data_IF_116664286363
#
_entry.id   IF_116664286363
#
_cell.length_a   1.000
_cell.length_b   1.000
_cell.length_c   1.000
_cell.angle_alpha   90.00
_cell.angle_beta   90.00
_cell.angle_gamma   90.00
#
_symmetry.space_group_name_H-M   'P 1'
#
loop_
_entity.id
_entity.type
_entity.pdbx_description
1 polymer ?
#
# COMPACT_ATOMS: atom_id res chain seq x y z
N UNK A 1 2.14 -24.87 8.74
CA UNK A 1 1.63 -25.81 7.44
C UNK A 1 0.56 -25.32 6.60
N UNK A 2 -0.92 -25.03 7.40
CA UNK A 2 -1.72 -24.62 6.94
C UNK A 2 -1.96 -23.02 5.82
N UNK A 3 -1.21 -22.04 6.71
CA UNK A 3 -0.87 -20.88 5.68
C UNK A 3 0.09 -21.20 4.61
N UNK A 4 0.91 -21.70 4.55
CA UNK A 4 1.93 -22.14 3.47
C UNK A 4 1.04 -22.87 2.27
N UNK A 5 0.18 -23.70 2.69
CA UNK A 5 -1.00 -24.52 1.88
C UNK A 5 -2.12 -23.34 1.00
N UNK A 6 -2.63 -22.55 2.01
CA UNK A 6 -3.18 -21.21 1.50
C UNK A 6 -2.50 -20.72 0.28
N UNK A 7 -1.28 -20.08 0.80
CA UNK A 7 -0.33 -18.96 -0.35
C UNK A 7 -0.17 -20.24 -1.45
N UNK A 8 -0.04 -21.54 -1.48
CA UNK A 8 0.04 -22.36 -2.62
C UNK A 8 -1.51 -22.19 -3.56
N UNK A 9 -2.12 -22.59 -2.56
CA UNK A 9 -3.72 -22.01 -3.34
C UNK A 9 -3.49 -20.36 -3.89
N UNK A 10 -3.75 -19.60 -3.27
CA UNK A 10 -3.05 -18.02 -3.74
C UNK A 10 -2.32 -17.76 -5.53
N UNK A 11 -0.95 -18.92 -4.87
CA UNK A 11 -0.57 -18.78 -6.61
C UNK A 11 -0.97 -19.55 -7.61
N UNK A 12 -1.51 -20.20 -7.21
CA UNK A 12 -2.60 -21.37 -8.02
C UNK A 12 -3.37 -20.64 -9.05
N UNK A 13 -4.57 -19.80 -8.10
CA UNK A 13 -5.11 -19.23 -8.81
C UNK A 13 -5.03 -17.96 -9.98
N UNK A 14 -4.18 -17.36 -9.39
CA UNK A 14 -3.08 -16.22 -9.64
C UNK A 14 -2.85 -16.49 -11.49
N UNK A 15 -2.18 -18.36 -11.64
CA UNK A 15 -2.03 -18.38 -12.59
C UNK A 15 -3.10 -18.94 -13.66
N UNK A 16 -4.61 -19.34 -12.94
CA UNK A 16 -5.86 -19.26 -13.81
C UNK A 16 -6.34 -17.68 -13.59
N UNK A 17 -6.07 -16.92 -13.75
CA UNK A 17 -6.91 -15.46 -13.68
C UNK A 17 -7.95 -15.57 -12.25
N UNK A 18 -7.90 -16.81 -11.56
CA UNK A 18 -9.24 -16.40 -10.54
C UNK A 18 -8.87 -15.37 -8.94
N UNK A 19 -7.52 -14.66 -9.11
CA UNK A 19 -8.00 -13.69 -8.12
C UNK A 19 -8.52 -12.27 -8.50
N UNK A 20 -9.27 -12.51 -9.92
CA UNK A 20 -9.79 -11.57 -10.22
C UNK A 20 -11.11 -11.43 -9.49
N UNK A 21 -11.88 -12.69 -9.18
CA UNK A 21 -13.33 -13.46 -8.38
C UNK A 21 -13.27 -12.52 -6.76
N UNK A 22 -11.74 -12.05 -6.11
CA UNK A 22 -11.89 -11.86 -4.87
C UNK A 22 -12.03 -10.03 -4.41
N UNK A 23 -12.98 -10.00 -3.45
CA UNK A 23 -13.26 -8.34 -3.73
C UNK A 23 -12.03 -7.69 -3.96
N UNK A 24 -11.83 -6.66 -3.55
CA UNK A 24 -10.53 -5.78 -3.40
C UNK A 24 -10.06 -5.81 -1.82
N UNK A 25 -10.86 -5.44 -0.22
CA UNK A 25 -11.13 -5.87 0.52
C UNK A 25 -10.24 -7.55 0.93
N UNK A 26 -10.69 -8.22 0.83
CA UNK A 26 -10.21 -9.62 0.34
C UNK A 26 -8.68 -9.80 -0.26
N UNK A 27 -8.47 -9.28 -1.06
CA UNK A 27 -6.93 -9.66 -1.49
C UNK A 27 -6.32 -8.22 -0.16
N UNK A 28 -6.75 -7.56 -0.29
CA UNK A 28 -5.79 -6.27 1.01
C UNK A 28 -5.64 -7.10 2.50
N UNK A 29 -7.05 -7.80 3.16
CA UNK A 29 -6.94 -8.84 4.03
C UNK A 29 -5.50 -10.06 3.88
N UNK A 30 -5.23 -10.44 2.52
CA UNK A 30 -4.45 -11.58 2.50
C UNK A 30 -3.26 -10.66 2.25
N UNK A 31 -2.63 -9.67 1.86
CA UNK A 31 -1.83 -8.99 2.06
C UNK A 31 -1.22 -9.16 3.18
N UNK A 32 -2.46 -8.41 4.31
CA UNK A 32 -2.13 -8.04 5.50
C UNK A 32 -1.80 -9.70 6.41
N UNK A 33 -2.33 -10.22 6.20
CA UNK A 33 -2.41 -11.28 6.81
C UNK A 33 -1.15 -12.52 6.90
N UNK A 34 -0.88 -13.14 5.08
CA UNK A 34 0.61 -13.42 4.49
C UNK A 34 1.92 -12.50 4.69
N UNK A 35 1.35 -10.81 5.23
CA UNK A 35 2.62 -10.13 5.55
C UNK A 35 3.16 -10.47 6.80
N UNK A 36 2.40 -10.97 7.84
CA UNK A 36 2.95 -11.39 9.49
C UNK A 36 4.21 -12.76 9.30
N UNK A 37 4.66 -12.89 7.99
CA UNK A 37 5.75 -14.09 7.58
C UNK A 37 6.42 -13.71 7.01
N UNK A 38 7.43 -12.61 7.25
CA UNK A 38 7.79 -11.90 5.84
C UNK A 38 9.29 -12.74 5.80
N UNK A 39 9.77 -13.31 6.72
CA UNK A 39 10.63 -14.70 6.73
C UNK A 39 10.29 -15.70 5.30
N UNK A 40 9.08 -15.92 4.97
CA UNK A 40 8.88 -17.30 4.61
C UNK A 40 8.12 -17.35 3.00
N UNK A 41 9.30 -17.75 2.11
CA UNK A 41 9.37 -17.42 1.13
C UNK A 41 7.59 -17.77 0.10
N UNK A 42 6.68 -18.71 0.58
CA UNK A 42 5.81 -18.71 0.19
C UNK A 42 4.67 -17.22 0.32
N UNK A 43 5.18 -16.60 1.23
CA UNK A 43 4.13 -15.44 1.86
C UNK A 43 5.15 -14.02 0.85
N UNK A 44 6.28 -14.03 0.51
CA UNK A 44 6.62 -13.16 -0.86
C UNK A 44 5.39 -13.60 -2.06
N UNK A 45 5.99 -15.05 -2.62
CA UNK A 45 4.96 -15.29 -3.71
C UNK A 45 3.58 -15.25 -3.73
N UNK A 46 3.03 -15.30 -2.23
CA UNK A 46 1.64 -14.83 -2.08
C UNK A 46 1.23 -13.64 -2.61
N UNK A 47 1.93 -12.77 -1.92
CA UNK A 47 1.93 -11.10 -1.95
C UNK A 47 2.19 -10.79 -3.69
N UNK A 48 3.09 -11.38 -4.20
CA UNK A 48 3.38 -10.82 -4.96
C UNK A 48 2.62 -11.80 -6.15
N UNK A 49 1.94 -12.35 -6.12
CA UNK A 49 0.53 -13.14 -6.96
C UNK A 49 -0.49 -11.56 -6.83
N UNK A 50 -0.79 -11.50 -5.63
CA UNK A 50 -1.44 -10.62 -5.43
C UNK A 50 -1.00 -8.78 -5.92
N UNK A 51 0.25 -8.74 -6.02
CA UNK A 51 0.73 -7.61 -6.51
C UNK A 51 0.70 -7.32 -8.05
N UNK A 52 0.09 -8.56 -8.58
CA UNK A 52 0.29 -8.67 -9.86
C UNK A 52 -1.10 -8.62 -10.29
N UNK A 53 -2.02 -9.04 -9.11
CA UNK A 53 -3.49 -8.95 -9.47
C UNK A 53 -3.98 -7.39 -9.50
N UNK A 54 -3.62 -6.57 -8.30
CA UNK A 54 -3.69 -5.43 -8.36
C UNK A 54 -2.59 -4.38 -9.47
N UNK A 55 -1.72 -4.82 -9.76
CA UNK A 55 -1.53 -4.52 -11.47
C UNK A 55 -2.23 -4.47 -12.84
N UNK A 56 -2.64 -6.07 -12.55
CA UNK A 56 -3.76 -6.14 -13.92
C UNK A 56 -5.14 -5.11 -13.43
N UNK A 57 -5.71 -5.11 -12.42
CA UNK A 57 -7.39 -4.18 -12.50
C UNK A 57 -6.81 -2.70 -13.23
N UNK A 58 -5.64 -2.30 -12.61
CA UNK A 58 -5.43 -0.57 -13.46
C UNK A 58 -4.94 -0.97 -14.82
N UNK A 59 -5.80 -0.51 -15.82
CA UNK A 59 -5.59 -0.48 -17.19
C UNK A 59 -4.68 1.26 -17.25
N UNK A 60 -3.69 0.97 -18.47
CA UNK A 60 -3.15 2.01 -18.36
C UNK A 60 -4.00 3.25 -18.84
N UNK A 61 -3.34 4.27 -17.98
CA UNK A 61 -4.85 5.30 -17.93
C UNK A 61 -6.15 5.62 -17.06
N UNK A 62 -6.08 4.74 -16.37
CA UNK A 62 -7.33 4.27 -15.72
C UNK A 62 -6.94 4.16 -14.33
N UNK A 63 -7.84 4.49 -13.30
CA UNK A 63 -7.36 4.70 -11.86
C UNK A 63 -8.47 3.41 -11.42
N UNK A 64 -7.97 2.70 -12.18
CA UNK A 64 -8.61 1.20 -11.40
C UNK A 64 -8.64 0.67 -9.90
N UNK A 65 -8.40 1.40 -8.81
CA UNK A 65 -8.19 1.40 -7.31
C UNK A 65 -9.14 2.38 -6.91
N UNK A 66 -10.56 2.65 -7.68
CA UNK A 66 -11.70 3.59 -7.08
C UNK A 66 -12.03 2.50 -6.02
N UNK A 67 -12.20 1.68 -6.12
CA UNK A 67 -13.35 0.21 -5.53
C UNK A 67 -12.13 -0.07 -3.90
N UNK A 68 -11.39 0.26 -4.00
CA UNK A 68 -10.13 -0.15 -2.23
C UNK A 68 -10.91 0.76 -1.69
N UNK A 69 -10.90 0.92 -0.55
CA UNK A 69 -10.89 1.72 0.78
C UNK A 69 -9.90 2.13 1.03
N UNK A 70 -9.48 2.78 2.05
CA UNK A 70 -8.46 3.92 2.76
C UNK A 70 -7.60 3.00 3.49
N UNK A 71 -8.10 1.97 4.44
CA UNK A 71 -7.81 1.14 4.48
C UNK A 71 -6.94 -0.13 4.32
N UNK A 72 -7.54 -0.33 2.78
CA UNK A 72 -7.24 -1.39 1.96
C UNK A 72 -5.82 -0.75 1.29
N UNK A 73 -5.89 0.15 0.94
CA UNK A 73 -4.63 1.09 0.37
C UNK A 73 -3.49 0.98 1.21
N UNK A 74 -3.84 1.32 2.31
CA UNK A 74 -2.40 1.69 3.45
C UNK A 74 -1.73 0.08 3.71
N UNK A 75 -2.80 -0.30 4.08
CA UNK A 75 -2.86 -2.19 4.04
C UNK A 75 -1.69 -2.88 3.29
N UNK A 76 -2.02 -2.45 1.79
CA UNK A 76 -0.96 -3.38 0.36
C UNK A 76 -0.27 -1.98 0.53
N UNK A 77 0.27 -1.46 0.79
CA UNK A 77 1.71 -0.29 0.85
C UNK A 77 2.53 -0.78 1.79
N UNK A 78 1.86 -0.82 3.27
CA UNK A 78 2.55 -1.61 4.34
C UNK A 78 3.27 -2.97 4.10
N UNK A 79 2.19 -3.77 3.58
CA UNK A 79 2.31 -4.84 3.16
C UNK A 79 3.92 -5.44 2.02
N UNK A 80 3.75 -4.49 0.84
CA UNK A 80 4.39 -4.50 -0.01
C UNK A 80 5.82 -3.95 0.09
N UNK A 81 6.22 -3.25 1.51
CA UNK A 81 7.34 -2.61 2.44
C UNK A 81 7.93 -3.74 2.18
N UNK A 82 7.58 -4.78 2.71
CA UNK A 82 8.47 -6.03 3.20
C UNK A 82 9.43 -6.05 2.21
N UNK A 83 9.47 -6.01 1.12
CA UNK A 83 10.21 -6.16 -0.38
C UNK A 83 10.63 -5.44 -1.13
N UNK A 84 10.91 -4.44 -0.66
CA UNK A 84 11.25 -2.85 -1.32
C UNK A 84 12.10 -2.97 -2.99
N UNK A 85 12.65 -4.28 -2.75
CA UNK A 85 13.40 -4.28 -3.96
C UNK A 85 12.91 -5.17 -4.90
N UNK A 86 11.77 -5.72 -4.70
CA UNK A 86 11.21 -6.45 -5.92
C UNK A 86 9.99 -5.58 -6.73
N UNK A 87 10.44 -5.54 -7.99
CA UNK A 87 10.34 -4.61 -9.12
C UNK A 87 8.22 -4.90 -8.94
N UNK A 88 7.74 -6.29 -8.35
CA UNK A 88 6.38 -6.41 -8.56
C UNK A 88 5.73 -5.75 -7.47
N UNK A 89 6.34 -5.69 -6.52
CA UNK A 89 6.20 -4.42 -5.47
C UNK A 89 5.82 -3.10 -5.45
N UNK A 90 6.99 -2.77 -6.40
CA UNK A 90 7.05 -1.39 -6.31
C UNK A 90 6.01 -0.90 -7.95
N UNK A 91 6.08 -1.60 -8.79
CA UNK A 91 4.91 -1.03 -9.61
C UNK A 91 3.59 -1.48 -9.03
N UNK A 92 3.22 -1.91 -8.01
CA UNK A 92 1.80 -2.32 -7.43
C UNK A 92 1.69 -1.41 -6.64
N UNK A 93 2.74 -0.62 -5.63
CA UNK A 93 2.71 0.36 -4.58
C UNK A 93 2.92 1.82 -5.72
N UNK A 94 3.73 2.22 -6.88
CA UNK A 94 3.10 2.65 -7.85
C UNK A 94 1.73 3.64 -8.46
N UNK A 95 1.09 2.34 -8.41
CA UNK A 95 -0.44 2.29 -8.63
C UNK A 95 -0.93 2.59 -7.51
N UNK A 96 -1.18 2.58 -6.10
CA UNK A 96 -1.31 2.88 -4.69
C UNK A 96 -1.33 4.75 -5.05
N UNK A 97 0.14 4.88 -5.61
CA UNK A 97 0.61 6.08 -5.10
C UNK A 97 0.10 7.19 -6.11
N UNK A 98 0.07 6.72 -7.06
CA UNK A 98 -1.64 7.59 -8.14
C UNK A 98 -2.51 7.49 -8.12
N UNK A 99 -3.50 6.76 -7.61
CA UNK A 99 -4.85 7.17 -6.67
C UNK A 99 -4.68 7.82 -5.55
N UNK A 100 -3.67 7.74 -4.63
CA UNK A 100 -3.65 8.51 -3.79
C UNK A 100 -3.77 10.20 -4.35
N UNK A 101 -2.81 10.17 -5.09
CA UNK A 101 -2.63 11.56 -5.91
C UNK A 101 -4.13 12.15 -7.06
N UNK A 102 -4.78 11.01 -7.27
CA UNK A 102 -5.86 11.64 -7.83
C UNK A 102 -7.17 11.55 -7.05
N UNK A 103 -7.12 10.74 -5.59
CA UNK A 103 -8.02 11.22 -4.73
C UNK A 103 -7.60 12.58 -3.99
N UNK A 104 -6.48 13.05 -3.48
CA UNK A 104 -6.50 14.33 -3.32
C UNK A 104 -6.77 15.50 -4.02
N UNK A 105 -6.90 15.33 -5.13
CA UNK A 105 -7.50 16.53 -6.15
C UNK A 105 -8.89 16.25 -6.12
N UNK A 106 -9.30 15.08 -6.19
CA UNK A 106 -11.07 15.13 -6.28
C UNK A 106 -12.00 14.65 -4.79
N UNK A 107 -11.34 13.97 -4.21
CA UNK A 107 -12.45 14.00 -2.75
C UNK A 107 -11.46 14.24 -1.17
N UNK A 108 -10.09 14.80 -1.52
CA UNK A 108 -9.22 14.82 -0.48
C UNK A 108 -8.75 13.56 0.10
N UNK A 109 -7.84 13.63 1.30
CA UNK A 109 -7.32 12.73 1.92
C UNK A 109 -8.00 12.11 3.70
N UNK A 110 -9.00 12.84 3.72
CA UNK A 110 -9.82 13.17 5.29
C UNK A 110 -9.92 11.90 5.57
N UNK A 111 -10.51 11.00 5.21
CA UNK A 111 -11.20 9.96 5.41
C UNK A 111 -9.86 8.83 5.95
N UNK A 112 -8.52 9.24 5.74
CA UNK A 112 -7.63 8.21 5.75
C UNK A 112 -7.37 8.32 7.32
N UNK A 113 -7.17 7.36 8.35
CA UNK A 113 -6.74 7.69 9.70
C UNK A 113 -5.52 8.24 10.00
N UNK A 114 -4.98 8.70 11.34
CA UNK A 114 -3.71 8.66 11.50
C UNK A 114 -2.61 7.83 11.31
N UNK A 115 -2.94 6.44 11.20
CA UNK A 115 -2.32 5.07 11.37
C UNK A 115 -2.37 4.86 9.71
N UNK A 116 -2.78 4.77 9.19
CA UNK A 116 -3.22 4.46 7.49
C UNK A 116 -2.17 5.56 6.88
N UNK A 117 -2.16 6.82 7.15
CA UNK A 117 -1.08 8.29 6.81
C UNK A 117 0.17 7.52 7.32
N UNK A 118 0.21 7.20 8.33
CA UNK A 118 1.70 6.99 8.65
C UNK A 118 2.13 5.56 8.15
N UNK A 119 1.47 4.43 7.90
CA UNK A 119 1.60 3.28 7.32
C UNK A 119 1.71 3.49 5.25
N UNK A 120 1.34 4.55 4.83
CA UNK A 120 1.56 5.03 3.27
C UNK A 120 3.06 5.97 3.37
N UNK A 121 3.33 6.59 4.10
CA UNK A 121 4.63 7.40 3.92
C UNK A 121 5.82 6.44 4.41
N UNK A 122 5.68 5.57 5.52
CA UNK A 122 6.54 4.65 6.07
C UNK A 122 6.94 3.47 4.68
N UNK A 123 5.76 3.36 3.85
CA UNK A 123 5.96 2.32 2.74
C UNK A 123 6.71 3.18 1.37
N UNK A 124 6.15 4.35 1.21
CA UNK A 124 6.66 4.92 0.12
C UNK A 124 8.38 5.50 0.48
N UNK A 125 8.55 5.98 1.61
CA UNK A 125 10.30 6.18 2.29
C UNK A 125 10.58 4.79 1.97
N UNK A 126 10.65 4.08 1.40
CA UNK A 126 11.44 2.66 1.13
C UNK A 126 12.12 3.14 -0.20
N UNK A 127 11.39 4.09 -1.44
CA UNK A 127 11.93 3.99 -2.63
C UNK A 127 12.56 5.82 -2.53
N UNK A 128 13.18 6.44 -2.02
CA UNK A 128 13.06 7.83 -2.35
C UNK A 128 13.41 8.25 -3.13
N UNK A 129 14.15 7.93 -4.50
CA UNK A 129 14.25 8.52 -5.75
C UNK A 129 12.63 8.04 -6.63
N UNK A 130 11.97 7.85 -6.35
CA UNK A 130 10.65 7.45 -6.92
C UNK A 130 9.70 8.81 -7.34
N UNK A 131 9.80 9.20 -8.07
CA UNK A 131 8.86 10.40 -8.49
C UNK A 131 7.41 10.48 -7.84
N UNK A 132 6.51 9.38 -8.57
CA UNK A 132 5.26 8.97 -8.25
C UNK A 132 5.21 8.67 -6.41
N UNK A 133 6.06 7.91 -5.94
CA UNK A 133 6.06 7.78 -4.30
C UNK A 133 6.45 9.61 -3.50
N UNK A 134 7.03 10.30 -4.27
CA UNK A 134 7.55 11.59 -3.75
C UNK A 134 6.39 12.53 -3.75
N UNK A 135 5.65 12.09 -5.04
CA UNK A 135 4.11 13.16 -5.06
C UNK A 135 2.96 12.64 -4.26
N UNK A 136 3.01 11.20 -3.74
CA UNK A 136 1.69 10.80 -2.46
C UNK A 136 2.38 11.00 -1.44
N UNK A 137 3.74 10.99 -0.85
CA UNK A 137 4.24 11.68 0.21
C UNK A 137 4.25 13.19 0.12
N UNK A 138 4.18 13.92 -0.53
CA UNK A 138 3.78 15.06 -1.01
C UNK A 138 1.74 15.51 -0.15
N UNK A 139 1.62 14.78 -0.74
CA UNK A 139 -0.02 14.87 -0.63
C UNK A 139 -0.81 14.34 0.72
N UNK A 140 0.26 13.45 1.50
CA UNK A 140 -0.04 13.21 2.92
C UNK A 140 0.64 13.86 3.68
N UNK A 141 1.87 14.37 3.44
CA UNK A 141 2.32 15.65 4.36
C UNK A 141 1.12 17.07 4.51
N UNK A 142 0.32 17.13 2.87
CA UNK A 142 -0.59 18.20 3.13
C UNK A 142 -1.60 18.10 4.13
N UNK A 143 -2.12 16.63 3.84
CA UNK A 143 -3.26 16.19 4.83
C UNK A 143 -2.62 16.18 6.20
N UNK A 144 -1.86 15.96 6.63
CA UNK A 144 -0.62 15.85 7.71
C UNK A 144 -0.70 17.55 8.53
N UNK A 145 -0.12 18.34 8.13
CA UNK A 145 -0.56 19.97 7.99
C UNK A 145 -1.91 20.45 8.01
N UNK A 146 -3.56 20.04 7.15
CA UNK A 146 -4.77 20.32 7.18
C UNK A 146 -4.72 20.28 8.88
N UNK A 147 -4.46 18.48 9.56
CA UNK A 147 -4.98 18.19 10.51
C UNK A 147 -3.76 18.49 11.62
N UNK A 148 -2.74 19.47 11.73
CA UNK A 148 -1.90 20.08 12.65
C UNK A 148 -2.82 20.09 13.86
N UNK A 149 -3.58 20.64 14.39
CA UNK A 149 -4.05 20.61 15.49
C UNK A 149 -4.60 19.57 16.00
N UNK A 150 -4.86 18.33 15.48
CA UNK A 150 -5.06 16.74 15.92
C UNK A 150 -3.67 15.95 16.02
N UNK A 151 -2.73 17.00 15.52
CA UNK A 151 -1.21 16.28 16.32
C UNK A 151 -1.47 15.86 17.70
N UNK A 152 -1.70 16.31 18.26
CA UNK A 152 -1.61 15.73 19.80
C UNK A 152 -2.34 14.49 20.29
N UNK A 153 -3.69 14.51 19.33
CA UNK A 153 -4.22 13.16 19.55
C UNK A 153 -3.76 11.75 18.42
N UNK A 154 -2.67 12.10 17.74
CA UNK A 154 -2.47 10.82 17.63
C UNK A 154 -1.48 10.21 18.27
N UNK A 155 -1.67 8.80 17.68
CA UNK A 155 -0.69 7.86 18.47
C UNK A 155 1.19 7.78 18.64
N UNK A 156 1.55 7.71 19.92
CA UNK A 156 3.24 8.38 19.16
C UNK A 156 3.82 7.52 18.56
N UNK A 157 3.70 6.30 17.96
CA UNK A 157 3.85 5.33 16.59
C UNK A 157 4.05 5.99 15.78
N UNK A 158 2.21 6.62 15.47
CA UNK A 158 2.08 7.31 14.26
C UNK A 158 3.21 8.45 13.78
N UNK A 159 3.57 9.18 15.06
CA UNK A 159 4.08 10.19 14.47
C UNK A 159 5.01 9.86 14.54
N UNK A 160 6.19 9.14 15.13
CA UNK A 160 7.18 8.53 14.75
C UNK A 160 7.38 7.66 13.31
N UNK A 161 6.58 7.58 12.82
CA UNK A 161 6.19 6.90 11.69
C UNK A 161 6.27 8.09 10.48
N UNK A 162 5.44 8.70 10.67
CA UNK A 162 5.70 10.01 9.66
C UNK A 162 6.95 10.63 9.83
N UNK A 163 7.45 11.14 10.87
CA UNK A 163 8.71 11.66 10.68
C UNK A 163 9.61 11.56 10.14
N UNK A 164 9.72 9.45 10.88
CA UNK A 164 10.93 8.80 9.91
C UNK A 164 11.12 8.90 8.61
N UNK A 165 9.52 8.79 7.94
CA UNK A 165 9.29 8.52 6.31
C UNK A 165 9.16 9.87 5.56
N UNK A 166 8.50 10.54 6.48
CA UNK A 166 9.42 12.33 5.51
C UNK A 166 10.84 12.42 5.64
N UNK A 167 11.35 12.27 6.88
CA UNK A 167 13.07 12.96 6.73
C UNK A 167 13.33 11.99 5.85
N UNK A 168 13.07 11.23 4.45
CA UNK A 168 13.80 10.08 3.72
C UNK A 168 14.09 10.71 2.80
N UNK A 169 12.59 11.68 2.34
CA UNK A 169 13.08 12.64 1.21
C UNK A 169 14.01 13.84 1.16
N UNK A 170 14.54 13.84 -0.22
CA UNK A 170 15.19 14.91 -0.48
C UNK A 170 14.58 16.51 -0.51
N UNK A 171 15.49 17.51 0.07
CA UNK A 171 14.52 18.71 0.34
C UNK A 171 14.54 19.40 -0.83
#
# INVERSE_FOLDING_TARGET
EAAGAMAGEVIRRDRRAGLADFSHQDLANMVTSFSKWPQEEWSCHAIGAIAGQVGRRVAPGEFGLSDFNHQDLANMVNGFSKWPDEAVYRQATIKIARELSRRDREEGLADFTPQELANLVNGFSKCPDDADYHEATVVIAREVIRRRAQLPSFAYQNLTNLVNGFSKWPQ
#
